data_IF_241962357053
#
_entry.id   IF_241962357053
#
_cell.length_a   1.000
_cell.length_b   1.000
_cell.length_c   1.000
_cell.angle_alpha   90.00
_cell.angle_beta   90.00
_cell.angle_gamma   90.00
#
_symmetry.space_group_name_H-M   'P 1'
#
loop_
_entity.id
_entity.type
_entity.pdbx_description
1 polymer ?
#
# COMPACT_ATOMS: atom_id res chain seq x y z
N UNK A 1 52.33 -0.71 -22.69
CA UNK A 1 50.92 -0.15 -22.27
C UNK A 1 51.13 -0.86 -21.07
N UNK A 2 50.68 0.36 -19.63
CA UNK A 2 51.00 0.08 -18.27
C UNK A 2 49.65 -1.30 -17.84
N UNK A 3 49.76 -2.39 -17.52
CA UNK A 3 49.34 -2.83 -16.54
C UNK A 3 48.93 -2.44 -15.08
N UNK A 4 47.15 -2.02 -15.19
CA UNK A 4 46.65 -1.66 -14.10
C UNK A 4 46.61 -2.24 -13.20
N UNK A 5 47.17 -2.87 -12.25
CA UNK A 5 46.91 -3.90 -11.34
C UNK A 5 45.89 -3.49 -10.49
N UNK A 6 44.51 -3.72 -10.44
CA UNK A 6 43.84 -3.54 -9.53
C UNK A 6 43.56 -4.22 -8.73
N UNK A 7 44.06 -3.91 -6.89
CA UNK A 7 43.82 -4.73 -6.20
C UNK A 7 42.75 -4.86 -5.65
N UNK A 8 42.75 -6.51 -5.51
CA UNK A 8 41.50 -7.09 -5.24
C UNK A 8 40.36 -6.73 -3.99
N UNK A 9 41.46 -5.91 -3.46
CA UNK A 9 40.71 -5.16 -2.13
C UNK A 9 39.46 -3.63 -2.55
N UNK A 10 40.27 -3.61 -4.19
CA UNK A 10 39.44 -2.25 -4.21
C UNK A 10 38.32 -2.66 -5.11
N UNK A 11 38.26 -4.05 -5.89
CA UNK A 11 37.16 -4.84 -6.48
C UNK A 11 36.34 -5.16 -5.17
N UNK A 12 36.91 -5.46 -4.28
CA UNK A 12 35.73 -5.96 -3.10
C UNK A 12 34.91 -4.15 -2.37
N UNK A 13 35.67 -3.43 -2.51
CA UNK A 13 34.87 -2.14 -1.91
C UNK A 13 33.84 -1.43 -3.25
N UNK A 14 34.61 -1.67 -4.02
CA UNK A 14 33.28 -1.37 -5.48
C UNK A 14 31.87 -2.38 -5.29
N UNK A 15 31.90 -3.83 -4.95
CA UNK A 15 30.93 -4.01 -5.17
C UNK A 15 30.06 -4.27 -3.31
N UNK A 16 30.73 -3.71 -2.23
CA UNK A 16 30.03 -3.51 -1.45
C UNK A 16 29.63 -2.12 -1.55
N UNK A 17 29.97 -1.15 -2.27
CA UNK A 17 29.52 0.04 -1.96
C UNK A 17 28.18 0.30 -2.74
N UNK A 18 27.83 -0.43 -4.22
CA UNK A 18 26.99 -0.25 -4.66
C UNK A 18 25.65 -1.12 -3.58
N UNK A 19 26.25 -1.82 -3.30
CA UNK A 19 24.51 -2.54 -2.13
C UNK A 19 24.41 -1.59 -1.00
N UNK A 20 24.69 -0.37 -0.72
CA UNK A 20 24.18 0.34 0.43
C UNK A 20 23.63 1.62 -0.55
N UNK A 21 23.25 1.85 -1.31
CA UNK A 21 22.71 2.87 -2.10
C UNK A 21 21.48 2.33 -1.48
N UNK A 22 20.70 3.29 -0.28
CA UNK A 22 19.55 3.33 0.48
C UNK A 22 19.01 4.21 -0.28
N UNK A 23 18.27 4.04 -1.64
CA UNK A 23 17.48 4.69 -2.55
C UNK A 23 16.05 4.94 -1.32
N UNK A 24 16.27 6.27 -0.73
CA UNK A 24 14.94 6.73 0.07
C UNK A 24 13.61 7.03 -0.46
N UNK A 25 13.22 5.84 -1.25
CA UNK A 25 11.82 6.18 -1.85
C UNK A 25 10.46 6.22 -1.45
N UNK A 26 10.17 7.63 -1.59
CA UNK A 26 8.79 7.60 -0.97
C UNK A 26 7.64 6.16 -1.21
N UNK A 27 7.09 6.45 -0.42
CA UNK A 27 6.69 4.77 0.27
C UNK A 27 5.07 4.96 -1.18
N UNK A 28 4.87 3.95 -1.77
CA UNK A 28 4.14 3.53 -3.30
C UNK A 28 3.34 2.87 -2.65
N UNK A 29 1.86 3.29 -3.03
CA UNK A 29 0.52 2.52 -2.76
C UNK A 29 0.05 2.65 -4.11
N UNK A 30 -1.42 1.58 -4.12
CA UNK A 30 -2.08 1.58 -5.19
C UNK A 30 -3.64 2.86 -4.79
N UNK A 31 -3.17 3.13 -5.91
CA UNK A 31 -4.92 4.07 -5.65
C UNK A 31 -5.86 3.63 -6.46
N UNK A 32 -7.46 3.50 -6.44
CA UNK A 32 -8.59 3.52 -6.87
C UNK A 32 -9.38 3.30 -5.79
N UNK A 33 -10.92 4.22 -6.83
CA UNK A 33 -11.91 3.56 -6.36
C UNK A 33 -13.00 3.12 -7.13
N UNK A 34 -13.68 2.16 -6.80
CA UNK A 34 -15.09 1.61 -7.42
C UNK A 34 -16.05 1.18 -7.06
N UNK A 35 -17.65 1.51 -7.26
CA UNK A 35 -18.70 1.02 -6.58
C UNK A 35 -19.08 -0.20 -6.64
N UNK A 36 -18.31 -1.04 -6.85
CA UNK A 36 -18.66 -2.34 -7.52
C UNK A 36 -18.09 -3.05 -7.48
N UNK A 37 -16.89 -3.21 -6.78
CA UNK A 37 -15.75 -4.77 -6.51
C UNK A 37 -14.13 -3.68 -6.22
N UNK A 38 -13.36 -4.99 -5.21
CA UNK A 38 -11.97 -4.85 -4.91
C UNK A 38 -11.52 -5.02 -6.46
N UNK A 39 -12.34 -5.96 -7.57
CA UNK A 39 -11.49 -5.87 -8.93
C UNK A 39 -11.83 -5.64 -9.68
N UNK A 40 -12.69 -4.46 -9.63
CA UNK A 40 -13.08 -3.26 -10.47
C UNK A 40 -12.22 -2.34 -9.95
N UNK A 41 -11.94 -2.51 -8.59
CA UNK A 41 -11.00 -1.47 -8.04
C UNK A 41 -9.26 -1.61 -8.81
N UNK A 42 -8.96 -2.63 -8.25
CA UNK A 42 -7.80 -3.22 -8.71
C UNK A 42 -7.48 -3.27 -10.87
N UNK A 43 -8.67 -2.79 -11.04
CA UNK A 43 -8.58 -3.55 -12.91
C UNK A 43 -8.40 -1.66 -12.99
N UNK A 44 -8.78 -0.85 -12.03
CA UNK A 44 -8.27 0.86 -12.65
C UNK A 44 -7.08 1.56 -11.77
N UNK A 45 -6.68 1.15 -11.29
CA UNK A 45 -5.68 0.92 -10.00
C UNK A 45 -4.08 1.56 -10.65
N UNK A 46 -3.91 3.04 -9.70
CA UNK A 46 -2.69 3.43 -10.35
C UNK A 46 -1.54 3.31 -9.21
N UNK A 47 -0.42 2.88 -9.33
CA UNK A 47 0.33 3.42 -8.11
C UNK A 47 0.85 4.47 -8.22
N UNK A 48 1.11 5.16 -6.80
CA UNK A 48 1.31 6.73 -7.01
C UNK A 48 2.11 7.06 -5.82
N UNK A 49 3.38 7.49 -5.43
CA UNK A 49 4.14 8.05 -4.09
C UNK A 49 3.36 8.90 -3.49
N UNK A 50 3.62 8.63 -2.18
CA UNK A 50 2.68 9.44 -0.88
C UNK A 50 3.97 10.05 -0.54
N UNK A 51 3.60 11.28 -1.35
CA UNK A 51 4.61 12.23 -1.05
C UNK A 51 3.48 13.51 -0.25
N UNK A 52 2.36 13.36 -0.50
CA UNK A 52 1.32 14.15 0.61
C UNK A 52 0.12 13.17 0.62
N UNK A 53 -0.73 13.73 2.19
CA UNK A 53 -2.02 12.74 1.92
C UNK A 53 -2.88 13.22 0.92
N UNK A 54 -3.38 12.76 0.43
CA UNK A 54 -4.28 12.23 -0.55
C UNK A 54 -5.58 12.87 -0.04
N UNK A 55 -6.32 13.93 -0.95
CA UNK A 55 -8.35 13.86 -0.61
C UNK A 55 -8.68 12.80 -0.98
N UNK A 56 -9.13 11.96 0.07
CA UNK A 56 -10.01 10.59 0.10
C UNK A 56 -11.39 11.05 -0.49
N UNK A 57 -11.72 10.21 -1.55
CA UNK A 57 -13.24 10.24 -1.44
C UNK A 57 -14.36 9.14 -1.66
N UNK A 58 -14.90 8.60 -0.95
CA UNK A 58 -15.57 7.46 -0.28
C UNK A 58 -17.08 8.10 -0.44
N UNK A 59 -18.00 6.92 -1.59
CA UNK A 59 -19.08 7.69 -1.87
C UNK A 59 -19.73 9.02 -2.42
N UNK A 60 -18.73 9.40 -2.90
CA UNK A 60 -18.88 11.15 -3.00
C UNK A 60 -18.14 12.11 -2.31
N UNK A 61 -18.24 11.51 -0.88
CA UNK A 61 -17.48 12.32 0.20
C UNK A 61 -16.35 12.89 0.01
N UNK A 62 -15.74 13.90 0.55
CA UNK A 62 -14.39 14.30 0.49
C UNK A 62 -13.91 13.77 1.59
N UNK A 63 -12.73 13.57 2.02
CA UNK A 63 -12.39 13.59 3.24
C UNK A 63 -10.85 14.24 3.46
N UNK A 64 -11.46 15.35 4.21
CA UNK A 64 -10.56 16.46 4.60
C UNK A 64 -9.75 16.07 6.35
N UNK A 65 -8.53 15.18 6.05
CA UNK A 65 -7.97 15.09 7.24
C UNK A 65 -7.75 16.21 8.23
N UNK A 66 -7.43 16.61 9.44
CA UNK A 66 -7.36 17.95 9.69
C UNK A 66 -5.52 18.54 9.28
N UNK A 67 -5.22 19.34 9.34
CA UNK A 67 -3.70 19.69 9.28
C UNK A 67 -2.95 19.10 10.13
N UNK A 68 -3.58 19.34 11.24
CA UNK A 68 -2.32 18.80 12.83
C UNK A 68 -2.04 16.79 12.06
N UNK A 69 -2.54 16.43 11.41
CA UNK A 69 -2.86 14.78 11.32
C UNK A 69 -1.51 14.94 10.50
N UNK A 70 -1.16 16.24 9.79
CA UNK A 70 -0.57 15.96 8.08
C UNK A 70 1.27 16.45 8.27
N UNK A 71 1.35 16.58 10.02
CA UNK A 71 3.10 17.51 9.81
C UNK A 71 3.51 16.18 10.56
N UNK A 72 3.46 15.31 11.03
CA UNK A 72 4.27 14.66 11.90
C UNK A 72 3.86 12.61 12.02
N UNK A 73 2.99 12.43 10.67
CA UNK A 73 2.93 10.65 10.57
C UNK A 73 3.57 10.31 9.49
N UNK A 74 4.40 9.43 9.77
CA UNK A 74 4.49 8.44 8.58
C UNK A 74 3.48 8.13 7.79
N UNK A 75 3.36 8.40 5.95
CA UNK A 75 2.64 8.03 5.11
C UNK A 75 2.39 6.26 5.45
N UNK A 76 1.35 6.09 5.35
CA UNK A 76 1.02 4.80 4.67
C UNK A 76 -0.26 4.36 3.67
N UNK A 77 -0.08 3.16 3.13
CA UNK A 77 -1.48 2.57 2.13
C UNK A 77 -2.83 1.98 3.08
N UNK A 78 -3.77 2.81 2.38
CA UNK A 78 -5.19 2.27 3.09
C UNK A 78 -6.24 1.73 2.00
N UNK A 79 -6.89 0.92 2.42
CA UNK A 79 -7.35 0.18 1.84
C UNK A 79 -8.94 0.39 2.66
N UNK A 80 -10.09 0.70 1.95
CA UNK A 80 -11.52 0.81 2.50
C UNK A 80 -12.60 0.05 2.29
N UNK A 81 -13.59 -0.21 2.80
CA UNK A 81 -14.76 -1.12 2.16
C UNK A 81 -15.51 -0.50 2.96
N UNK A 82 -16.51 0.51 1.91
CA UNK A 82 -17.88 0.95 2.67
C UNK A 82 -18.86 0.73 2.23
N UNK A 83 -20.37 0.83 2.96
CA UNK A 83 -21.68 0.33 2.44
C UNK A 83 -22.51 1.62 3.12
N UNK A 84 -23.41 1.97 2.01
CA UNK A 84 -24.52 2.91 2.65
C UNK A 84 -25.44 2.67 1.97
N UNK A 85 -26.64 2.98 2.89
CA UNK A 85 -28.07 2.88 2.20
C UNK A 85 -29.19 4.34 2.33
N UNK A 86 -29.56 5.06 1.27
CA UNK A 86 -30.03 6.30 1.02
C UNK A 86 -31.32 5.71 -0.20
N UNK A 87 -31.94 6.51 0.68
CA UNK A 87 -33.58 6.10 0.38
C UNK A 87 -34.07 4.88 0.11
N UNK A 88 -33.36 3.65 0.16
CA UNK A 88 -33.89 2.85 0.39
C UNK A 88 -32.94 1.77 -0.79
N UNK A 89 -31.96 2.32 -1.24
CA UNK A 89 -30.75 2.09 -2.07
C UNK A 89 -29.70 2.13 -1.39
N UNK A 90 -28.90 0.70 -1.53
CA UNK A 90 -27.70 0.41 -0.73
C UNK A 90 -26.99 0.10 -2.08
N UNK A 91 -25.50 1.37 -1.22
CA UNK A 91 -24.25 1.44 -2.55
C UNK A 91 -23.08 1.02 -1.53
N UNK A 92 -22.27 0.62 -2.58
CA UNK A 92 -20.97 0.54 -1.83
C UNK A 92 -20.04 1.07 -2.88
N UNK A 93 -18.64 1.18 -1.91
CA UNK A 93 -17.59 1.56 -2.34
C UNK A 93 -16.11 0.82 -1.84
N UNK A 94 -15.26 1.08 -2.83
CA UNK A 94 -13.63 0.16 -2.59
C UNK A 94 -13.10 0.74 -3.42
N UNK A 95 -12.14 2.01 -1.82
CA UNK A 95 -11.02 2.93 -2.31
C UNK A 95 -10.04 2.00 -1.70
N UNK A 96 -8.66 2.61 -2.21
CA UNK A 96 -7.41 2.39 -1.91
C UNK A 96 -6.70 3.34 -2.41
N UNK A 97 -5.71 4.17 -1.51
CA UNK A 97 -5.25 5.45 -1.19
C UNK A 97 -3.98 5.04 -0.46
N UNK A 98 -3.13 6.48 -0.52
CA UNK A 98 -2.31 7.62 0.72
C UNK A 98 -2.87 7.72 1.72
N UNK A 99 -2.59 7.70 3.57
CA UNK A 99 -3.20 8.26 3.89
C UNK A 99 -2.10 8.09 4.99
N UNK A 100 -2.10 8.69 6.56
CA UNK A 100 -1.19 8.66 7.61
C UNK A 100 -0.98 7.18 8.47
N UNK A 101 -0.20 6.81 8.95
CA UNK A 101 -0.26 5.44 9.56
C UNK A 101 -0.42 5.81 10.89
N UNK A 102 -2.12 5.88 11.39
CA UNK A 102 -2.40 6.45 12.48
C UNK A 102 -3.93 4.89 12.47
N UNK A 103 -3.23 4.16 14.22
CA UNK A 103 -4.03 3.67 14.42
C UNK A 103 -5.68 3.83 14.67
N UNK A 104 -5.65 5.36 14.45
CA UNK A 104 -7.25 5.61 14.76
C UNK A 104 -7.66 5.96 13.02
N UNK A 105 -7.32 5.99 12.20
CA UNK A 105 -7.17 6.40 10.94
C UNK A 105 -8.59 6.02 10.40
N UNK A 106 -8.84 4.83 10.39
CA UNK A 106 -10.13 4.05 10.07
C UNK A 106 -11.27 4.57 10.55
N UNK A 107 -11.44 5.28 12.27
CA UNK A 107 -12.35 4.96 12.93
C UNK A 107 -12.69 7.55 12.24
N UNK A 108 -11.52 7.57 12.30
CA UNK A 108 -11.19 8.73 11.90
C UNK A 108 -12.26 9.46 10.73
N UNK A 109 -11.97 8.05 9.34
CA UNK A 109 -12.50 8.11 8.03
C UNK A 109 -14.49 8.32 8.70
N UNK A 110 -14.35 6.81 9.20
CA UNK A 110 -16.21 6.74 9.58
C UNK A 110 -16.76 7.95 10.75
N UNK A 111 -16.18 8.34 11.24
CA UNK A 111 -16.49 9.79 11.67
C UNK A 111 -16.81 11.20 10.98
N UNK A 112 -15.94 11.02 9.97
CA UNK A 112 -16.30 12.05 8.94
C UNK A 112 -17.11 11.75 7.93
N UNK A 113 -17.72 10.48 7.43
CA UNK A 113 -18.80 10.24 6.65
C UNK A 113 -20.27 10.10 7.65
N UNK A 114 -20.83 10.48 6.47
CA UNK A 114 -23.02 10.09 7.23
C UNK A 114 -22.94 9.10 7.78
N UNK A 115 -23.84 8.81 9.20
CA UNK A 115 -24.31 8.08 9.94
C UNK A 115 -24.74 6.76 8.87
N UNK A 116 -25.64 7.34 7.80
CA UNK A 116 -25.85 6.25 7.03
C UNK A 116 -25.14 5.27 5.67
N UNK A 117 -23.55 6.04 5.99
CA UNK A 117 -22.83 5.25 5.33
C UNK A 117 -21.71 4.49 6.50
N UNK A 118 -21.41 2.88 6.48
CA UNK A 118 -20.54 2.47 7.45
C UNK A 118 -19.21 2.05 6.81
N UNK A 119 -18.36 1.94 7.57
CA UNK A 119 -17.17 1.24 7.20
C UNK A 119 -17.17 -0.33 7.48
N UNK A 120 -17.06 -1.46 5.98
CA UNK A 120 -16.98 -2.84 6.32
C UNK A 120 -15.50 -3.05 6.80
N UNK A 121 -14.88 -2.63 6.17
CA UNK A 121 -13.23 -3.19 6.21
C UNK A 121 -12.41 -1.70 6.05
N UNK A 122 -11.15 -2.07 6.52
CA UNK A 122 -10.59 -0.76 6.66
C UNK A 122 -9.10 -1.24 7.24
N UNK A 123 -8.17 -1.43 6.05
CA UNK A 123 -7.06 -1.53 6.62
C UNK A 123 -5.88 -1.13 5.97
N UNK A 124 -4.63 -0.35 6.91
CA UNK A 124 -3.19 0.28 6.63
C UNK A 124 -2.07 -0.70 6.73
N UNK A 125 -1.24 -0.26 5.88
CA UNK A 125 0.06 -1.11 5.62
C UNK A 125 0.87 0.15 5.35
N UNK A 126 2.11 -0.32 6.05
CA UNK A 126 3.85 0.30 5.81
C UNK A 126 5.23 0.31 4.53
N UNK A 127 4.17 -0.95 3.79
CA UNK A 127 5.41 -1.46 2.81
C UNK A 127 4.86 -1.35 1.29
N UNK A 128 5.68 -1.19 0.46
CA UNK A 128 5.34 -0.93 -0.97
C UNK A 128 4.24 -1.26 -1.82
N UNK A 129 2.92 -1.06 -2.33
CA UNK A 129 2.24 -1.49 -2.90
C UNK A 129 1.34 -2.64 -1.76
N UNK A 130 1.89 -2.27 -0.67
CA UNK A 130 1.00 -3.64 0.01
C UNK A 130 -0.59 -3.87 0.26
N UNK A 131 -1.05 -2.31 -0.08
CA UNK A 131 -2.65 -2.41 -0.08
C UNK A 131 -2.86 -2.94 -1.39
N UNK A 132 -2.21 -3.57 -2.58
CA UNK A 132 -2.33 -4.66 -3.97
C UNK A 132 -2.95 -6.02 -3.40
N UNK A 133 -2.63 -6.72 -2.35
CA UNK A 133 -2.88 -7.47 -2.14
C UNK A 133 -4.75 -8.16 -1.79
N UNK A 134 -5.20 -8.69 -3.05
CA UNK A 134 -6.75 -9.47 -2.91
C UNK A 134 -5.91 -10.56 -1.92
N UNK A 135 -6.39 -10.69 -0.79
CA UNK A 135 -6.11 -11.34 0.20
C UNK A 135 -5.75 -13.05 0.53
N UNK A 136 -5.73 -13.30 -0.94
CA UNK A 136 -5.27 -14.80 -0.73
C UNK A 136 -4.46 -15.67 -1.78
N UNK A 137 -3.64 -15.05 -2.16
CA UNK A 137 -3.00 -15.49 -3.16
C UNK A 137 -1.42 -15.19 -2.89
N UNK A 138 -0.80 -14.20 -2.23
CA UNK A 138 0.78 -13.96 -2.56
C UNK A 138 1.37 -14.87 -1.14
N UNK A 139 1.04 -15.18 -0.46
CA UNK A 139 1.86 -15.64 0.78
C UNK A 139 1.68 -17.92 0.84
N UNK A 140 1.03 -17.79 0.05
CA UNK A 140 1.05 -19.67 -0.27
C UNK A 140 2.09 -19.79 -1.51
N UNK A 141 2.60 -18.94 -2.40
CA UNK A 141 3.13 -19.43 -3.30
C UNK A 141 4.54 -19.21 -2.99
N UNK A 142 5.03 -18.43 -1.94
CA UNK A 142 6.44 -18.21 -1.42
C UNK A 142 6.67 -19.39 -0.68
N UNK A 143 5.93 -19.87 0.36
CA UNK A 143 6.22 -21.37 0.52
C UNK A 143 6.31 -22.49 0.60
N UNK A 144 5.48 -22.71 -0.75
CA UNK A 144 5.37 -23.84 -1.90
C UNK A 144 7.03 -23.99 -2.63
N UNK A 145 7.32 -23.16 -2.90
CA UNK A 145 8.61 -22.66 -4.05
C UNK A 145 9.62 -22.95 -2.79
N UNK A 146 9.98 -22.84 -1.95
CA UNK A 146 10.73 -23.21 -0.41
C UNK A 146 10.65 -24.79 -0.25
N UNK A 147 9.93 -25.23 0.08
CA UNK A 147 9.70 -26.91 -0.04
C UNK A 147 9.52 -27.70 -1.22
N UNK A 148 9.50 -26.83 -2.39
CA UNK A 148 9.89 -27.90 -3.80
C UNK A 148 11.40 -28.08 -3.82
N UNK A 149 12.25 -26.13 -3.39
CA UNK A 149 13.21 -26.46 -3.26
C UNK A 149 14.06 -27.32 -2.42
N UNK A 150 13.42 -27.32 -0.99
CA UNK A 150 14.38 -28.19 -0.45
C UNK A 150 14.16 -29.42 -0.89
N UNK A 151 13.12 -30.58 -1.45
CA UNK A 151 12.90 -31.43 -1.65
C UNK A 151 13.43 -32.37 -3.15
N UNK A 152 13.71 -31.32 -3.30
CA UNK A 152 14.70 -31.03 -4.60
C UNK A 152 16.66 -31.32 -4.52
N UNK A 153 16.82 -30.36 -3.12
CA UNK A 153 18.14 -30.27 -3.09
C UNK A 153 18.42 -31.91 -1.99
N UNK A 154 17.80 -32.30 -1.73
CA UNK A 154 17.44 -33.85 -0.59
C UNK A 154 17.73 -34.98 -1.42
N UNK A 155 17.80 -35.11 -2.78
CA UNK A 155 18.73 -35.81 -3.51
C UNK A 155 19.53 -35.86 -4.00
#
# INVERSE_FOLDING_TARGET
MKQLKISSFLAVCLFFGALFAQSVSALRCYQCASPSSWSDCQAGAQSVECTSASQMSIMGHSLFLPAESRQQLEPACVSVYAKGTVGGATGYAYVRDCLFNDKSMCSLIQNALPSEIRIVDCDLCTTELCNGASSVTAVTLSSVVMVAIALVLWQ
#
